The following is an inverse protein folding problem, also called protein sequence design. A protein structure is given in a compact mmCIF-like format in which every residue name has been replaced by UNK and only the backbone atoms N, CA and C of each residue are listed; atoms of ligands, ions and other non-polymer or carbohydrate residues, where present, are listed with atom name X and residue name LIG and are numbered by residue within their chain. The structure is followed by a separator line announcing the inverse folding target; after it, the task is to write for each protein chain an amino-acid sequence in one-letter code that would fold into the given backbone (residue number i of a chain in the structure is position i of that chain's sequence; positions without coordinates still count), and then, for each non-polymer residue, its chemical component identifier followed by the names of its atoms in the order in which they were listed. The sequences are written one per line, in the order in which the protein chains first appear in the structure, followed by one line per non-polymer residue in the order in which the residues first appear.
data_IF_413755242841
#
_entry.id   IF_413755242841
#
_cell.length_a   1.000
_cell.length_b   1.000
_cell.length_c   1.000
_cell.angle_alpha   90.00
_cell.angle_beta   90.00
_cell.angle_gamma   90.00
#
_symmetry.space_group_name_H-M   'P 1'
#
loop_
_entity.id
_entity.type
_entity.pdbx_description
1 polymer ?
#
# COMPACT_ATOMS: atom_id res chain seq x y z
N UNK A 1 24.42 -18.53 -48.48
CA UNK A 1 24.12 -17.36 -47.89
C UNK A 1 23.56 -16.27 -48.73
N UNK A 2 22.53 -16.64 -49.71
CA UNK A 2 21.70 -15.71 -50.22
C UNK A 2 20.85 -14.37 -49.38
N UNK A 3 21.48 -13.31 -49.89
CA UNK A 3 20.68 -12.19 -49.50
C UNK A 3 19.54 -11.77 -50.36
N UNK A 4 18.30 -12.28 -50.06
CA UNK A 4 16.96 -12.19 -50.87
C UNK A 4 16.43 -10.84 -49.97
N UNK A 5 16.98 -9.95 -51.26
CA UNK A 5 16.18 -8.32 -50.90
C UNK A 5 14.84 -8.40 -51.66
N UNK A 6 13.73 -8.45 -51.02
CA UNK A 6 11.99 -8.47 -51.02
C UNK A 6 11.49 -6.78 -51.32
N UNK A 7 10.78 -6.59 -51.65
CA UNK A 7 10.35 -5.01 -52.03
C UNK A 7 9.45 -5.16 -51.64
N UNK A 8 9.26 -3.86 -51.02
CA UNK A 8 7.96 -2.85 -50.11
C UNK A 8 6.94 -2.99 -50.76
N UNK A 9 5.27 -3.96 -49.79
CA UNK A 9 4.32 -3.61 -49.59
C UNK A 9 3.44 -4.65 -49.16
N UNK A 10 3.98 -6.26 -48.88
CA UNK A 10 3.41 -7.24 -48.22
C UNK A 10 3.74 -8.21 -47.18
N UNK A 11 4.93 -7.02 -46.50
CA UNK A 11 5.79 -7.68 -45.36
C UNK A 11 4.92 -7.07 -43.86
N UNK A 12 3.72 -6.65 -43.37
CA UNK A 12 2.90 -6.45 -41.94
C UNK A 12 2.06 -6.94 -41.87
N UNK A 13 1.82 -7.91 -42.86
CA UNK A 13 -0.02 -9.00 -42.60
C UNK A 13 0.45 -10.59 -42.80
N UNK A 14 2.03 -10.83 -43.13
CA UNK A 14 2.47 -12.27 -43.49
C UNK A 14 3.34 -12.70 -42.36
N UNK A 15 3.22 -12.62 -41.35
CA UNK A 15 4.34 -13.18 -40.37
C UNK A 15 3.36 -13.41 -38.98
N UNK A 16 1.78 -12.95 -39.24
CA UNK A 16 1.15 -14.02 -38.00
C UNK A 16 0.24 -15.69 -38.23
N UNK A 17 1.27 -16.02 -39.30
CA UNK A 17 0.36 -17.59 -39.70
C UNK A 17 1.29 -18.56 -39.94
N UNK A 18 2.86 -18.74 -39.13
CA UNK A 18 3.56 -19.57 -38.88
C UNK A 18 3.91 -19.66 -37.44
N UNK A 19 3.60 -21.14 -36.67
CA UNK A 19 3.89 -20.82 -35.44
C UNK A 19 5.61 -21.70 -35.31
N UNK A 20 6.00 -21.33 -34.60
CA UNK A 20 7.57 -21.85 -34.40
C UNK A 20 8.63 -22.47 -35.40
N UNK A 21 9.40 -21.20 -35.56
CA UNK A 21 10.95 -21.07 -35.59
C UNK A 21 11.39 -19.70 -34.70
N UNK A 22 12.48 -20.17 -34.51
CA UNK A 22 13.95 -19.19 -34.15
C UNK A 22 14.43 -18.25 -35.11
N UNK A 23 13.55 -16.89 -35.10
CA UNK A 23 14.24 -16.10 -35.67
C UNK A 23 14.42 -14.79 -35.13
N UNK A 24 15.39 -14.14 -35.23
CA UNK A 24 16.38 -12.62 -34.39
C UNK A 24 15.10 -11.92 -35.10
N UNK A 25 14.29 -11.27 -34.53
CA UNK A 25 13.40 -9.89 -34.96
C UNK A 25 13.91 -8.74 -34.62
N UNK A 26 14.68 -7.61 -35.55
CA UNK A 26 15.03 -6.35 -35.31
C UNK A 26 13.91 -5.97 -36.17
N UNK A 27 13.54 -4.72 -35.32
CA UNK A 27 12.76 -3.89 -36.30
C UNK A 27 13.44 -2.07 -36.41
N UNK A 28 14.58 -2.03 -37.87
CA UNK A 28 15.07 -0.96 -38.04
C UNK A 28 14.57 -0.42 -39.03
N UNK A 29 13.97 0.60 -39.30
CA UNK A 29 13.14 1.69 -39.44
C UNK A 29 13.66 2.32 -40.72
N UNK A 30 14.02 2.75 -42.07
CA UNK A 30 14.08 3.46 -42.55
C UNK A 30 13.02 4.54 -43.04
N UNK A 31 13.43 5.93 -42.46
CA UNK A 31 11.93 6.93 -42.93
C UNK A 31 11.58 6.71 -44.47
N UNK A 32 10.06 6.77 -43.92
CA UNK A 32 9.01 6.97 -43.28
C UNK A 32 8.57 5.64 -42.72
N UNK A 33 8.34 4.44 -42.80
CA UNK A 33 8.02 3.19 -42.49
C UNK A 33 7.92 2.58 -40.81
N UNK A 34 7.82 3.78 -39.85
CA UNK A 34 7.98 3.52 -38.52
C UNK A 34 7.23 2.06 -37.96
N UNK A 35 8.35 1.26 -37.95
CA UNK A 35 7.73 -0.11 -37.92
C UNK A 35 6.90 -0.22 -36.57
N UNK A 36 6.18 -1.61 -36.66
CA UNK A 36 5.06 -1.39 -35.57
C UNK A 36 4.39 -3.12 -35.08
N UNK A 37 5.32 -3.48 -33.87
CA UNK A 37 5.07 -4.42 -33.33
C UNK A 37 3.23 -4.29 -32.43
N UNK A 38 2.40 -5.09 -33.26
CA UNK A 38 0.81 -4.82 -32.55
C UNK A 38 0.30 -6.88 -32.45
N UNK A 39 -0.14 -6.57 -31.14
CA UNK A 39 -1.16 -7.33 -31.21
C UNK A 39 -1.23 -8.67 -29.97
N UNK A 40 -2.01 -9.59 -29.06
CA UNK A 40 -1.53 -10.21 -28.88
C UNK A 40 -1.18 -11.67 -29.13
N UNK A 41 0.09 -12.37 -29.11
CA UNK A 41 0.85 -12.97 -28.99
C UNK A 41 1.71 -13.63 -28.26
N UNK A 42 2.78 -14.93 -28.55
CA UNK A 42 3.62 -15.43 -28.05
C UNK A 42 4.99 -15.36 -28.95
N UNK A 43 6.31 -14.52 -29.16
CA UNK A 43 7.50 -14.25 -29.67
C UNK A 43 8.10 -15.24 -29.16
N UNK A 44 8.80 -15.74 -29.65
CA UNK A 44 10.27 -17.30 -29.29
C UNK A 44 11.37 -16.21 -29.78
N UNK A 45 12.71 -16.28 -29.04
CA UNK A 45 13.93 -15.39 -29.27
C UNK A 45 14.07 -13.88 -29.03
N UNK A 46 15.03 -13.19 -29.12
CA UNK A 46 15.30 -11.63 -28.84
C UNK A 46 14.50 -11.27 -29.53
N UNK A 47 14.24 -9.73 -29.15
CA UNK A 47 13.80 -8.37 -29.89
C UNK A 47 14.53 -7.31 -29.18
N UNK A 48 14.36 -6.62 -30.95
CA UNK A 48 15.40 -5.79 -31.13
C UNK A 48 14.53 -4.26 -31.67
N UNK A 49 13.97 -3.20 -30.77
CA UNK A 49 12.92 -2.07 -31.75
C UNK A 49 13.96 -1.14 -31.47
N UNK A 50 14.60 -1.02 -32.39
CA UNK A 50 15.98 0.20 -32.53
C UNK A 50 15.42 1.73 -32.55
N UNK A 51 14.24 1.26 -33.55
CA UNK A 51 13.27 2.51 -33.86
C UNK A 51 11.31 2.00 -34.29
N UNK A 52 10.44 2.70 -33.88
CA UNK A 52 9.54 1.92 -34.11
C UNK A 52 8.48 1.76 -33.03
N UNK A 53 7.37 1.51 -32.85
CA UNK A 53 6.31 1.24 -31.64
C UNK A 53 6.11 -0.48 -31.59
N UNK A 54 6.26 -0.51 -30.20
CA UNK A 54 5.94 -1.73 -29.72
C UNK A 54 4.28 -1.69 -28.51
N UNK A 55 3.61 -2.63 -29.22
CA UNK A 55 2.34 -2.43 -28.24
C UNK A 55 0.94 -3.34 -28.65
N UNK A 56 0.91 -4.03 -27.12
CA UNK A 56 0.19 -5.32 -27.52
C UNK A 56 -1.33 -5.36 -28.50
N UNK A 57 -2.16 -4.23 -28.28
CA UNK A 57 -2.88 -3.80 -29.10
C UNK A 57 -3.82 -2.75 -29.21
N UNK A 58 -4.85 -2.61 -29.64
CA UNK A 58 -5.80 -1.20 -29.31
C UNK A 58 -6.90 -1.22 -28.92
N UNK A 59 -6.51 -2.83 -27.31
CA UNK A 59 -7.29 -2.76 -26.34
C UNK A 59 -6.57 -3.44 -25.62
N UNK A 60 -6.37 -3.51 -24.55
CA UNK A 60 -5.64 -4.51 -23.65
C UNK A 60 -5.31 -5.94 -23.82
N UNK A 61 -4.34 -5.58 -23.86
CA UNK A 61 -3.22 -6.88 -24.51
C UNK A 61 -2.16 -7.07 -23.94
N UNK A 62 -1.43 -8.59 -24.05
CA UNK A 62 -0.24 -9.35 -23.59
C UNK A 62 0.50 -9.69 -24.89
N UNK A 63 1.69 -9.18 -24.55
CA UNK A 63 2.87 -9.63 -25.67
C UNK A 63 3.94 -10.69 -24.57
N UNK A 64 4.11 -11.82 -25.09
CA UNK A 64 4.57 -12.60 -24.03
C UNK A 64 6.07 -12.71 -25.11
N UNK A 65 7.40 -12.58 -24.65
CA UNK A 65 8.61 -12.92 -25.39
C UNK A 65 9.52 -13.52 -24.64
N UNK A 66 9.47 -15.40 -25.07
CA UNK A 66 10.16 -16.01 -24.75
C UNK A 66 12.09 -15.82 -24.95
N UNK A 67 12.40 -14.72 -24.70
CA UNK A 67 13.51 -14.37 -24.84
C UNK A 67 13.86 -12.44 -24.09
N UNK A 68 15.20 -12.08 -24.44
CA UNK A 68 15.63 -10.62 -24.14
C UNK A 68 14.42 -9.25 -25.23
N UNK A 69 14.53 -8.50 -24.59
CA UNK A 69 13.61 -7.18 -25.33
C UNK A 69 14.51 -6.00 -25.18
N UNK A 70 15.52 -5.11 -26.37
CA UNK A 70 16.25 -3.94 -26.12
C UNK A 70 14.73 -3.25 -27.06
N UNK A 71 14.69 -2.18 -25.96
CA UNK A 71 13.99 -0.80 -26.75
C UNK A 71 15.07 0.40 -26.67
N UNK A 72 15.56 0.80 -28.06
CA UNK A 72 16.58 1.75 -28.63
C UNK A 72 15.61 3.35 -28.52
N UNK A 73 16.42 4.31 -28.67
CA UNK A 73 16.49 5.84 -28.12
C UNK A 73 15.30 5.82 -28.94
N UNK A 74 15.14 6.28 -29.66
CA UNK A 74 13.97 6.18 -31.12
C UNK A 74 13.08 5.22 -30.68
N UNK A 75 12.93 4.03 -29.69
CA UNK A 75 11.45 3.55 -30.21
C UNK A 75 10.21 4.19 -28.82
N UNK A 76 9.04 3.18 -29.07
CA UNK A 76 8.09 3.94 -28.02
C UNK A 76 7.34 2.25 -28.11
N UNK A 77 6.86 2.51 -26.61
CA UNK A 77 6.18 1.68 -26.51
C UNK A 77 4.94 2.29 -25.73
N UNK A 78 3.66 1.41 -26.77
CA UNK A 78 2.38 2.13 -26.75
C UNK A 78 1.69 0.93 -25.33
N UNK A 79 1.54 1.36 -24.31
CA UNK A 79 0.52 1.00 -23.50
C UNK A 79 -1.11 1.29 -22.51
N UNK A 80 -2.03 0.71 -23.45
CA UNK A 80 -3.50 1.02 -22.81
C UNK A 80 -3.74 0.44 -21.42
N UNK A 81 -4.19 1.33 -20.51
CA UNK A 81 -4.72 1.26 -19.14
C UNK A 81 -6.44 1.32 -19.21
N UNK A 82 -7.19 0.32 -18.53
CA UNK A 82 -8.27 -0.23 -18.78
C UNK A 82 -9.29 -0.02 -17.73
N UNK A 83 -9.06 -1.19 -16.68
CA UNK A 83 -9.14 -1.36 -15.56
C UNK A 83 -8.20 -2.55 -14.38
N UNK A 84 -8.46 -2.78 -13.30
CA UNK A 84 -7.98 -3.72 -12.75
C UNK A 84 -7.92 -5.40 -13.11
N UNK A 85 -8.41 -5.45 -13.64
CA UNK A 85 -8.89 -7.01 -14.04
C UNK A 85 -7.71 -8.22 -14.61
N UNK A 86 -6.60 -7.21 -14.55
CA UNK A 86 -5.51 -7.96 -15.11
C UNK A 86 -4.46 -7.94 -16.43
N UNK A 87 -3.53 -8.05 -16.83
CA UNK A 87 -2.35 -8.03 -17.93
C UNK A 87 -3.25 -8.96 -19.29
N UNK A 88 -3.38 -7.76 -19.81
CA UNK A 88 -3.88 -8.33 -21.20
C UNK A 88 -4.92 -8.38 -20.99
N UNK A 89 -5.97 -8.04 -19.97
CA UNK A 89 -7.80 -7.33 -19.73
C UNK A 89 -8.08 -6.06 -19.74
N UNK A 90 -7.44 -5.51 -18.27
CA UNK A 90 -7.29 -4.54 -18.09
C UNK A 90 -6.48 -3.49 -18.31
N UNK A 91 -5.24 -4.35 -18.70
CA UNK A 91 -4.17 -2.89 -19.46
C UNK A 91 -3.26 -3.77 -20.07
N UNK A 92 -2.39 -3.25 -20.68
CA UNK A 92 -1.39 -3.78 -21.41
C UNK A 92 -0.32 -4.47 -21.05
N UNK A 93 0.55 -5.60 -21.27
CA UNK A 93 1.76 -5.94 -20.66
C UNK A 93 2.22 -6.46 -21.84
N UNK A 94 3.90 -6.12 -21.47
CA UNK A 94 4.56 -7.16 -21.65
C UNK A 94 5.69 -8.07 -21.18
N UNK A 95 5.66 -9.41 -21.27
CA UNK A 95 5.82 -10.22 -20.57
C UNK A 95 7.38 -10.98 -21.29
N UNK A 96 8.46 -10.89 -20.50
CA UNK A 96 9.59 -11.28 -21.08
C UNK A 96 10.28 -12.41 -20.03
N UNK A 97 10.79 -13.13 -20.51
CA UNK A 97 11.50 -14.02 -19.79
C UNK A 97 12.89 -13.94 -19.77
N UNK A 98 13.24 -13.11 -20.55
CA UNK A 98 15.11 -13.02 -20.45
C UNK A 98 15.53 -11.51 -19.84
N UNK A 99 16.44 -10.80 -20.56
CA UNK A 99 16.67 -9.44 -20.07
C UNK A 99 15.69 -8.46 -20.51
N UNK A 100 15.80 -7.20 -19.91
CA UNK A 100 15.21 -6.34 -20.66
C UNK A 100 16.19 -4.79 -20.80
N UNK A 101 16.69 -4.34 -22.03
CA UNK A 101 16.80 -2.94 -21.76
C UNK A 101 15.59 -2.16 -22.28
N UNK A 102 15.91 -0.78 -21.25
CA UNK A 102 14.28 0.55 -21.82
C UNK A 102 15.38 1.20 -22.38
N UNK A 103 14.83 2.00 -23.40
CA UNK A 103 15.32 3.30 -24.31
C UNK A 103 13.99 3.56 -24.64
N UNK A 104 14.08 5.08 -25.30
CA UNK A 104 12.49 5.78 -25.72
C UNK A 104 11.59 6.03 -25.01
N UNK A 105 10.49 5.71 -25.65
CA UNK A 105 9.25 6.61 -25.19
C UNK A 105 8.38 6.02 -24.34
N UNK A 106 8.11 5.84 -23.31
CA UNK A 106 6.40 4.95 -23.13
C UNK A 106 5.48 5.88 -23.04
N UNK A 107 4.69 5.74 -23.93
CA UNK A 107 3.04 6.07 -23.94
C UNK A 107 1.82 5.51 -23.30
N UNK A 108 1.22 6.22 -22.74
CA UNK A 108 0.42 5.82 -22.04
C UNK A 108 -1.19 6.38 -22.24
N UNK A 109 -1.91 5.23 -22.56
CA UNK A 109 -3.42 5.47 -23.42
C UNK A 109 -4.44 5.04 -21.64
N UNK A 110 -5.26 6.20 -21.75
CA UNK A 110 -6.31 5.85 -21.03
C UNK A 110 -7.43 5.39 -22.18
N UNK A 111 -8.88 4.05 -22.40
CA UNK A 111 -9.29 3.80 -22.75
C UNK A 111 -10.61 4.32 -22.28
N UNK A 112 -10.71 5.42 -21.84
CA UNK A 112 -11.81 6.61 -21.13
C UNK A 112 -12.15 5.88 -19.41
N UNK A 113 -10.64 5.29 -19.14
CA UNK A 113 -10.34 4.95 -18.09
C UNK A 113 -10.00 5.84 -16.62
N UNK A 114 -10.40 5.89 -16.09
CA UNK A 114 -9.44 7.15 -14.65
C UNK A 114 -9.32 5.99 -13.72
N UNK A 115 -7.99 6.34 -13.68
CA UNK A 115 -7.39 5.03 -12.30
C UNK A 115 -7.70 6.14 -11.35
N UNK A 116 -8.09 5.14 -9.99
CA UNK A 116 -7.60 5.64 -8.93
C UNK A 116 -6.66 5.54 -8.23
N UNK A 117 -6.17 6.52 -6.83
CA UNK A 117 -4.95 6.29 -6.27
C UNK A 117 -4.52 4.78 -5.78
N UNK A 118 -3.67 4.99 -5.31
CA UNK A 118 -2.95 3.58 -5.20
C UNK A 118 -3.26 2.27 -6.00
N UNK A 119 -3.88 2.71 -7.17
CA UNK A 119 -3.89 1.65 -8.33
C UNK A 119 -2.60 1.19 -8.65
N UNK A 120 -2.50 0.04 -9.18
CA UNK A 120 -0.48 -0.65 -9.79
C UNK A 120 -1.05 -1.21 -10.88
N UNK A 121 -0.44 -0.92 -11.71
CA UNK A 121 -0.47 -1.65 -13.19
C UNK A 121 0.73 -2.30 -13.66
N UNK A 122 1.07 -3.71 -13.82
CA UNK A 122 2.49 -4.23 -14.25
C UNK A 122 2.62 -3.94 -16.01
N UNK A 123 3.09 -3.03 -16.39
CA UNK A 123 3.23 -3.05 -17.98
C UNK A 123 4.44 -3.51 -18.46
N UNK A 124 5.43 -4.33 -17.72
CA UNK A 124 6.56 -5.12 -18.13
C UNK A 124 6.81 -5.84 -17.18
N UNK A 125 6.77 -7.28 -17.06
CA UNK A 125 7.73 -8.36 -16.79
C UNK A 125 9.26 -8.63 -16.90
N UNK A 126 9.94 -9.29 -16.82
CA UNK A 126 11.29 -9.38 -16.52
C UNK A 126 12.11 -10.36 -15.76
N UNK A 127 12.75 -10.78 -16.37
CA UNK A 127 13.35 -12.28 -16.07
C UNK A 127 15.22 -11.46 -15.18
N UNK A 128 15.38 -10.39 -16.01
CA UNK A 128 16.60 -9.48 -15.41
C UNK A 128 16.45 -8.17 -16.09
N UNK A 129 16.32 -6.70 -15.53
CA UNK A 129 16.27 -5.56 -15.63
C UNK A 129 17.52 -5.11 -16.34
N UNK A 130 18.39 -4.85 -17.11
CA UNK A 130 20.00 -4.75 -17.30
C UNK A 130 19.38 -2.59 -16.75
N UNK A 131 20.27 -1.87 -16.23
CA UNK A 131 20.73 -0.67 -15.54
C UNK A 131 20.35 0.05 -16.84
N UNK A 132 18.83 0.86 -17.22
CA UNK A 132 18.26 1.72 -18.23
C UNK A 132 17.34 2.35 -18.00
N UNK A 133 16.57 3.23 -18.40
CA UNK A 133 15.30 3.67 -17.98
C UNK A 133 15.11 4.16 -19.51
N UNK A 134 13.41 4.66 -19.45
CA UNK A 134 12.78 5.95 -20.09
C UNK A 134 13.40 6.86 -20.79
N UNK A 135 14.16 7.20 -22.11
CA UNK A 135 13.85 8.37 -22.26
C UNK A 135 13.36 9.50 -22.07
N UNK A 136 11.86 9.11 -22.47
CA UNK A 136 10.95 10.33 -21.97
C UNK A 136 9.34 9.18 -21.56
N UNK A 137 8.52 9.66 -20.99
CA UNK A 137 7.59 9.09 -20.48
C UNK A 137 6.47 9.96 -21.02
N UNK A 138 5.43 9.63 -21.68
CA UNK A 138 4.10 10.26 -21.86
C UNK A 138 2.82 10.40 -21.11
N UNK A 139 2.57 11.04 -20.24
CA UNK A 139 1.79 10.95 -19.14
C UNK A 139 0.14 11.60 -20.11
N UNK A 140 -0.80 10.38 -19.66
CA UNK A 140 -2.05 11.26 -20.01
C UNK A 140 -2.45 12.28 -18.89
N UNK A 141 -3.53 13.07 -19.68
CA UNK A 141 -4.14 14.44 -18.37
C UNK A 141 -4.10 13.06 -17.29
N UNK A 142 -4.66 13.96 -15.77
CA UNK A 142 -4.71 13.59 -14.57
C UNK A 142 -3.77 12.42 -14.16
N UNK A 143 -2.75 12.08 -14.64
CA UNK A 143 -1.36 10.99 -14.15
C UNK A 143 -0.64 11.34 -13.47
N UNK A 144 -0.34 13.24 -13.30
CA UNK A 144 0.96 14.36 -13.31
C UNK A 144 1.14 13.45 -11.70
N UNK A 145 0.77 12.83 -11.13
CA UNK A 145 1.42 12.39 -10.18
C UNK A 145 1.58 11.03 -9.88
N UNK A 146 1.31 10.60 -10.70
CA UNK A 146 1.61 8.89 -10.85
C UNK A 146 3.53 8.49 -10.86
N UNK A 147 3.83 7.61 -10.71
CA UNK A 147 5.57 7.12 -10.61
C UNK A 147 5.16 5.77 -11.12
N UNK A 148 6.65 5.20 -11.99
CA UNK A 148 7.21 4.21 -12.00
C UNK A 148 8.17 3.35 -11.18
N UNK A 149 7.83 2.55 -11.16
CA UNK A 149 8.74 1.35 -9.83
C UNK A 149 9.09 0.44 -11.40
N UNK A 150 10.81 0.14 -11.20
CA UNK A 150 11.54 -0.86 -11.56
C UNK A 150 12.04 -2.03 -11.27
N UNK A 151 11.18 -2.34 -10.19
CA UNK A 151 11.40 -3.27 -9.45
C UNK A 151 11.76 -2.91 -7.90
N UNK A 152 11.40 -2.05 -7.32
CA UNK A 152 12.27 -2.04 -5.76
C UNK A 152 10.92 -2.58 -5.44
N UNK A 153 9.50 -1.92 -5.46
CA UNK A 153 8.27 -1.73 -4.73
C UNK A 153 7.34 -3.32 -5.56
N UNK A 154 7.88 -3.89 -6.51
CA UNK A 154 7.41 -4.92 -7.18
C UNK A 154 8.43 -6.05 -7.94
N UNK A 155 9.46 -6.90 -7.30
CA UNK A 155 9.95 -7.36 -8.17
C UNK A 155 9.99 -8.05 -9.54
N UNK A 156 10.69 -8.05 -10.10
CA UNK A 156 10.55 -8.74 -11.53
C UNK A 156 9.49 -7.83 -12.50
N UNK A 157 9.19 -6.97 -12.01
CA UNK A 157 8.57 -5.88 -12.85
C UNK A 157 8.87 -4.26 -13.23
N UNK A 158 8.28 -3.82 -14.33
CA UNK A 158 7.95 -2.24 -14.18
C UNK A 158 6.14 -2.30 -14.22
N UNK A 159 6.38 -1.25 -12.99
CA UNK A 159 4.95 -1.03 -12.45
C UNK A 159 4.17 0.30 -12.37
N UNK A 160 3.47 1.26 -13.33
CA UNK A 160 3.05 1.92 -12.83
C UNK A 160 2.14 2.10 -11.83
N UNK A 161 2.38 3.07 -10.92
CA UNK A 161 1.12 3.24 -9.53
C UNK A 161 1.41 4.51 -9.24
N UNK A 162 -0.03 4.63 -8.93
CA UNK A 162 -0.59 5.91 -8.50
C UNK A 162 -0.36 6.25 -7.24
N UNK A 163 -0.19 7.67 -6.97
CA UNK A 163 0.13 8.30 -5.46
C UNK A 163 -0.91 7.20 -4.64
N UNK A 164 -0.15 6.51 -3.73
CA UNK A 164 -1.10 5.98 -2.23
C UNK A 164 -1.16 7.22 -1.89
N UNK A 165 -2.33 7.86 -1.30
CA UNK A 165 -3.03 8.44 -0.54
C UNK A 165 -2.18 8.21 1.02
N UNK A 166 -1.31 8.73 1.03
CA UNK A 166 -0.69 8.48 2.54
C UNK A 166 -1.66 8.84 3.45
N UNK A 167 -1.87 7.81 4.48
CA UNK A 167 -3.22 8.16 5.28
C UNK A 167 -2.25 9.49 6.44
N UNK A 168 -3.37 10.17 5.82
CA UNK A 168 -3.02 11.42 7.29
C UNK A 168 -2.67 11.23 8.05
N UNK A 169 -0.95 11.44 8.07
CA UNK A 169 0.12 11.04 9.02
C UNK A 169 -0.42 11.54 10.35
N UNK A 170 -1.75 10.60 11.26
CA UNK A 170 -1.68 11.14 12.36
C UNK A 170 -0.49 11.61 13.39
N UNK A 171 -0.09 12.91 13.05
CA UNK A 171 1.21 13.55 14.44
C UNK A 171 0.56 13.76 15.48
N UNK A 172 0.88 12.69 16.04
CA UNK A 172 1.05 13.14 17.40
C UNK A 172 -0.38 13.29 17.84
N UNK A 173 -1.87 12.32 17.97
CA UNK A 173 -2.89 12.13 18.30
C UNK A 173 -2.56 11.83 19.74
N UNK A 174 -2.82 12.51 20.58
CA UNK A 174 -3.13 12.54 22.17
C UNK A 174 -4.16 12.61 22.75
N UNK A 175 -4.12 11.95 23.98
CA UNK A 175 -4.91 12.24 25.00
C UNK A 175 -4.25 12.96 26.31
N UNK A 176 -4.71 13.61 27.00
CA UNK A 176 -4.32 14.17 28.43
C UNK A 176 -5.14 14.75 29.27
N UNK A 177 -4.97 13.92 30.71
CA UNK A 177 -5.61 14.22 31.85
C UNK A 177 -5.20 15.84 32.46
N UNK A 178 -6.76 16.93 32.61
CA UNK A 178 -6.74 18.08 33.29
C UNK A 178 -7.96 17.63 34.61
N UNK A 179 -7.30 17.46 35.42
CA UNK A 179 -8.80 17.21 36.70
C UNK A 179 -9.74 16.08 36.30
N UNK A 180 -11.04 16.39 36.17
CA UNK A 180 -11.82 15.40 35.66
C UNK A 180 -12.38 15.97 33.44
N UNK A 181 -11.33 15.94 33.02
CA UNK A 181 -11.29 16.14 31.23
C UNK A 181 -9.92 15.58 30.98
N UNK A 182 -10.66 15.20 29.74
CA UNK A 182 -9.48 15.01 28.84
C UNK A 182 -9.15 15.96 27.68
N UNK A 183 -8.05 16.34 27.46
CA UNK A 183 -7.96 17.11 26.36
C UNK A 183 -7.06 16.36 25.46
N UNK A 184 -7.75 16.39 23.85
CA UNK A 184 -7.41 15.50 22.67
C UNK A 184 -6.71 16.24 21.88
N UNK A 185 -4.95 16.17 21.56
CA UNK A 185 -5.05 16.66 20.43
C UNK A 185 -4.52 16.17 18.63
N UNK A 186 -4.26 16.87 18.28
CA UNK A 186 -3.59 16.17 16.65
C UNK A 186 -3.43 16.90 15.78
N UNK A 187 -2.53 16.33 14.85
CA UNK A 187 -2.06 17.10 13.45
C UNK A 187 -1.98 16.42 12.68
N UNK A 188 -2.38 17.44 11.71
CA UNK A 188 -2.51 16.47 10.34
C UNK A 188 -0.99 17.11 9.20
N UNK A 189 -0.12 16.14 9.20
CA UNK A 189 0.60 17.10 7.83
C UNK A 189 0.35 17.44 6.96
N UNK A 190 -0.70 16.58 5.77
CA UNK A 190 -1.34 17.18 4.87
C UNK A 190 -2.84 16.57 4.90
N UNK A 191 -3.65 17.57 3.95
CA UNK A 191 -5.02 16.97 4.27
C UNK A 191 -5.44 16.78 2.84
N UNK A 192 -6.43 16.14 1.87
CA UNK A 192 -6.67 15.87 0.54
C UNK A 192 -8.45 15.37 1.04
N UNK A 193 -8.91 16.00 0.61
CA UNK A 193 -10.69 15.92 0.32
C UNK A 193 -11.54 15.53 1.58
N UNK A 194 -10.71 15.88 2.65
CA UNK A 194 -10.96 15.60 4.33
C UNK A 194 -12.12 16.50 4.57
N UNK A 195 -13.62 15.58 5.17
CA UNK A 195 -14.39 16.70 5.26
C UNK A 195 -14.52 17.24 7.17
N UNK A 196 -14.73 16.15 7.77
CA UNK A 196 -13.79 16.48 9.20
C UNK A 196 -13.49 15.11 10.01
N UNK A 197 -13.17 15.32 11.30
CA UNK A 197 -12.77 14.19 12.30
C UNK A 197 -13.69 14.01 13.27
N UNK A 198 -13.99 12.79 12.84
CA UNK A 198 -15.19 12.24 14.33
C UNK A 198 -14.46 12.20 15.65
N UNK A 199 -14.58 12.73 16.68
CA UNK A 199 -13.92 12.28 17.42
C UNK A 199 -14.65 11.19 18.42
N UNK A 200 -14.44 10.15 18.54
CA UNK A 200 -14.72 8.90 19.11
C UNK A 200 -14.15 8.44 20.62
N UNK A 201 -15.40 7.93 21.59
CA UNK A 201 -15.28 7.68 23.25
C UNK A 201 -15.60 5.86 23.04
N UNK A 202 -14.81 5.36 23.98
CA UNK A 202 -15.10 3.85 24.40
C UNK A 202 -14.85 4.18 26.27
N UNK A 203 -15.30 3.59 26.90
CA UNK A 203 -14.81 3.10 27.41
C UNK A 203 -14.65 1.68 28.04
N UNK A 204 -14.64 0.95 27.06
CA UNK A 204 -14.11 -0.61 27.04
C UNK A 204 -13.73 -1.29 25.75
N UNK A 205 -13.05 -0.05 24.91
CA UNK A 205 -12.33 -0.30 23.71
C UNK A 205 -12.92 -0.70 22.95
N UNK A 206 -14.14 -1.28 22.29
CA UNK A 206 -14.96 -1.83 22.06
C UNK A 206 -15.94 -1.53 21.02
N UNK A 207 -17.13 -0.65 21.85
CA UNK A 207 -18.11 0.42 21.59
C UNK A 207 -18.00 1.95 21.42
N UNK A 208 -17.33 2.12 20.16
CA UNK A 208 -17.08 3.80 20.26
C UNK A 208 -18.30 4.62 20.02
N UNK A 209 -18.84 5.51 20.75
CA UNK A 209 -19.49 7.07 20.41
C UNK A 209 -18.85 7.64 19.93
N UNK A 210 -20.11 8.48 18.92
CA UNK A 210 -19.31 9.68 18.66
C UNK A 210 -19.54 10.86 19.43
N UNK A 211 -18.56 11.50 19.92
CA UNK A 211 -18.69 12.92 20.87
C UNK A 211 -18.63 14.03 20.20
N UNK A 212 -17.97 14.28 18.89
CA UNK A 212 -17.69 15.35 18.48
C UNK A 212 -17.54 15.27 16.99
N UNK A 213 -17.36 16.39 15.70
CA UNK A 213 -16.67 16.67 14.71
C UNK A 213 -16.66 17.56 14.53
N UNK A 214 -15.30 17.57 14.34
CA UNK A 214 -14.37 18.85 14.01
C UNK A 214 -13.36 18.77 12.87
N UNK A 215 -14.43 20.10 12.20
CA UNK A 215 -13.92 20.80 10.57
C UNK A 215 -12.65 20.10 10.64
N UNK A 216 -12.46 19.64 9.21
CA UNK A 216 -11.18 19.95 8.75
C UNK A 216 -10.96 20.77 7.81
N UNK A 217 -10.00 20.94 6.92
CA UNK A 217 -9.53 22.15 6.51
C UNK A 217 -9.81 22.00 4.81
N UNK A 218 -10.53 20.47 4.36
CA UNK A 218 -10.84 20.26 2.88
C UNK A 218 -9.46 19.68 2.18
N UNK A 219 -8.26 20.70 1.97
CA UNK A 219 -7.40 20.24 1.48
C UNK A 219 -6.17 21.40 1.78
N UNK A 220 -4.92 20.78 2.22
CA UNK A 220 -4.09 21.26 3.22
C UNK A 220 -2.46 21.04 2.91
N UNK A 221 -1.34 21.21 2.07
CA UNK A 221 -0.12 20.64 2.29
C UNK A 221 0.44 21.16 2.93
N UNK A 222 -0.09 22.08 4.44
CA UNK A 222 0.52 22.21 5.61
C UNK A 222 0.28 21.65 6.53
N UNK A 223 0.70 21.56 7.73
CA UNK A 223 0.28 20.98 9.03
C UNK A 223 -0.49 22.06 9.37
N UNK A 224 -1.53 21.36 10.36
CA UNK A 224 -2.78 21.64 10.95
C UNK A 224 -3.14 21.21 11.86
N UNK A 225 -3.85 21.62 13.37
CA UNK A 225 -3.24 21.65 14.89
C UNK A 225 -4.84 21.53 14.68
N UNK A 226 -4.98 20.69 15.65
CA UNK A 226 -6.51 20.41 16.46
C UNK A 226 -6.68 19.96 17.81
N UNK A 227 -7.85 20.48 18.18
CA UNK A 227 -7.92 19.94 19.89
C UNK A 227 -9.02 19.83 20.25
N UNK A 228 -9.60 19.18 20.89
CA UNK A 228 -11.27 18.85 21.24
C UNK A 228 -10.95 18.33 22.80
N UNK A 229 -11.58 19.39 23.73
CA UNK A 229 -12.12 18.87 25.14
C UNK A 229 -13.45 17.90 25.53
N UNK A 230 -12.73 16.58 26.37
CA UNK A 230 -14.15 16.17 26.89
C UNK A 230 -14.13 16.24 27.90
N UNK A 231 -15.31 16.74 28.69
CA UNK A 231 -15.86 17.49 29.79
C UNK A 231 -16.55 16.26 30.57
N UNK A 232 -16.64 16.55 32.07
CA UNK A 232 -17.32 16.30 32.88
C UNK A 232 -16.99 15.12 33.75
N UNK A 233 -16.13 13.72 32.98
CA UNK A 233 -16.15 12.46 33.12
C UNK A 233 -15.85 11.87 34.33
N UNK A 234 -16.65 10.88 34.71
CA UNK A 234 -16.17 9.75 35.47
C UNK A 234 -15.05 9.36 35.89
N UNK A 235 -14.56 9.04 36.60
CA UNK A 235 -13.38 8.46 37.55
C UNK A 235 -13.58 6.95 36.44
N UNK A 236 -12.24 6.40 35.94
CA UNK A 236 -11.88 4.92 34.88
C UNK A 236 -11.55 5.33 33.72
N UNK A 237 -11.16 4.18 33.20
CA UNK A 237 -10.64 4.18 32.05
C UNK A 237 -11.23 5.12 30.94
N UNK A 238 -10.56 5.46 30.08
CA UNK A 238 -11.30 6.21 28.51
C UNK A 238 -10.38 5.72 27.59
N UNK A 239 -11.37 5.77 26.15
CA UNK A 239 -10.53 5.34 25.44
C UNK A 239 -11.10 5.98 24.28
N UNK A 240 -9.95 7.26 23.51
CA UNK A 240 -10.36 7.67 22.19
C UNK A 240 -9.80 7.12 21.00
N UNK A 241 -10.25 7.40 19.91
CA UNK A 241 -9.99 7.54 18.45
C UNK A 241 -10.50 7.93 17.67
N UNK A 242 -9.76 8.61 16.60
CA UNK A 242 -10.55 9.76 15.43
C UNK A 242 -10.97 8.64 14.42
N UNK A 243 -12.23 9.16 13.88
CA UNK A 243 -12.20 8.82 12.67
C UNK A 243 -12.43 10.20 11.60
N UNK A 244 -11.08 10.28 10.85
CA UNK A 244 -11.46 11.18 9.36
C UNK A 244 -12.53 10.81 8.39
N UNK A 245 -13.13 11.51 7.80
CA UNK A 245 -14.29 11.56 7.07
C UNK A 245 -13.96 12.20 5.96
N UNK A 246 -13.73 11.55 4.68
CA UNK A 246 -13.97 12.24 3.38
C UNK A 246 -15.02 13.01 2.37
N UNK A 247 -14.91 14.05 1.79
CA UNK A 247 -15.55 14.45 1.18
C UNK A 247 -16.54 13.32 -0.11
N UNK A 248 -15.69 12.55 -0.59
CA UNK A 248 -16.48 11.09 -1.03
C UNK A 248 -17.13 10.36 -0.44
N UNK A 249 -16.93 10.29 0.72
CA UNK A 249 -17.70 9.44 2.27
C UNK A 249 -16.57 8.07 2.70
N UNK A 250 -15.12 8.08 1.92
CA UNK A 250 -14.30 7.24 2.34
C UNK A 250 -13.98 7.58 4.23
N UNK A 251 -13.41 6.26 4.86
CA UNK A 251 -12.88 7.16 5.91
C UNK A 251 -11.60 6.24 6.19
N UNK A 252 -10.84 7.04 7.49
CA UNK A 252 -9.50 5.96 7.60
C UNK A 252 -10.10 6.05 9.79
N UNK A 253 -9.29 5.52 10.28
CA UNK A 253 -9.41 5.43 12.03
C UNK A 253 -7.67 5.58 12.38
N UNK A 254 -7.62 6.79 13.57
CA UNK A 254 -6.63 6.57 13.97
C UNK A 254 -5.51 5.33 14.86
N UNK A 255 -4.94 5.65 15.43
CA UNK A 255 -4.80 4.44 16.68
C UNK A 255 -5.84 4.99 18.08
N UNK A 256 -5.83 4.13 18.70
CA UNK A 256 -6.61 4.31 20.05
C UNK A 256 -5.36 4.93 20.92
N UNK A 257 -6.21 5.86 21.93
CA UNK A 257 -5.58 6.76 22.97
C UNK A 257 -6.67 6.06 24.43
N UNK A 258 -5.50 5.87 25.20
CA UNK A 258 -6.01 5.66 26.32
C UNK A 258 -5.70 6.78 27.54
N UNK A 259 -6.19 6.47 28.12
CA UNK A 259 -6.26 7.57 29.51
C UNK A 259 -6.84 7.01 30.98
N UNK A 260 -6.64 6.96 31.73
CA UNK A 260 -7.26 7.01 33.30
C UNK A 260 -7.69 8.26 33.99
N UNK A 261 -8.63 8.04 34.48
CA UNK A 261 -8.97 9.15 35.00
C UNK A 261 -9.40 9.36 36.95
N UNK A 262 -8.81 9.54 37.71
CA UNK A 262 -9.10 9.91 38.76
C UNK A 262 -8.72 8.46 39.37
N UNK A 263 -8.10 7.46 39.18
CA UNK A 263 -7.86 6.14 39.55
C UNK A 263 -6.25 6.45 40.19
N UNK A 264 -5.61 5.44 41.10
CA UNK A 264 -4.22 5.19 41.20
C UNK A 264 -4.02 4.50 39.69
N UNK A 265 -2.67 4.66 39.26
CA UNK A 265 -2.20 3.69 38.13
C UNK A 265 -2.26 2.68 38.92
N UNK A 266 -2.78 1.39 37.34
CA UNK A 266 -2.98 0.14 37.35
C UNK A 266 -1.43 -0.52 37.84
N UNK A 267 -1.42 -1.14 38.98
CA UNK A 267 -0.23 -1.85 39.06
C UNK A 267 -0.15 -2.68 39.18
N UNK A 268 0.42 -4.27 38.81
CA UNK A 268 0.85 -5.27 39.64
C UNK A 268 2.25 -5.75 40.41
N UNK A 269 2.15 -6.85 41.48
CA UNK A 269 3.45 -7.37 41.86
C UNK A 269 3.21 -8.35 42.77
N UNK A 270 4.13 -9.21 43.36
CA UNK A 270 5.15 -8.76 42.49
C UNK A 270 5.96 -9.34 41.15
N UNK A 271 6.94 -8.79 40.80
CA UNK A 271 7.56 -8.82 39.82
C UNK A 271 9.36 -8.75 40.10
N UNK A 272 9.77 -9.90 40.26
CA UNK A 272 9.24 -11.08 39.42
C UNK A 272 8.19 -11.80 40.14
N UNK A 273 7.44 -12.64 39.75
CA UNK A 273 6.22 -13.73 39.68
C UNK A 273 6.52 -14.94 40.42
N UNK A 274 6.36 -15.90 41.61
CA UNK A 274 6.08 -17.33 41.79
C UNK A 274 5.06 -17.86 41.60
N UNK A 275 3.86 -17.30 41.69
CA UNK A 275 2.55 -18.02 41.92
C UNK A 275 1.56 -17.23 41.24
N UNK A 276 1.57 -15.93 42.01
CA UNK A 276 0.38 -15.11 41.43
C UNK A 276 0.84 -13.98 41.44
N UNK A 277 0.32 -12.67 40.93
CA UNK A 277 0.50 -10.81 41.03
C UNK A 277 -1.13 -10.90 41.31
N UNK A 278 -0.61 -9.58 42.27
CA UNK A 278 -1.78 -8.74 42.73
C UNK A 278 -1.88 -7.31 42.21
N UNK A 279 -2.99 -7.09 41.82
CA UNK A 279 -3.28 -5.56 41.38
C UNK A 279 -3.38 -4.96 42.32
N UNK A 280 -3.37 -3.92 42.29
CA UNK A 280 -3.62 -2.60 43.44
C UNK A 280 -5.44 -2.36 43.21
N UNK A 281 -5.80 -2.62 42.20
CA UNK A 281 -7.57 -2.34 41.93
C UNK A 281 -8.09 -3.69 41.37
N UNK A 282 -8.89 -4.05 41.50
CA UNK A 282 -9.82 -4.90 40.73
C UNK A 282 -9.74 -4.96 39.16
N UNK A 283 -9.51 -6.09 38.59
CA UNK A 283 -9.14 -5.91 37.31
C UNK A 283 -9.84 -6.72 36.54
N UNK A 284 -10.98 -6.64 35.43
CA UNK A 284 -11.89 -7.60 34.57
C UNK A 284 -10.79 -8.21 33.47
N UNK A 285 -10.09 -7.70 33.01
CA UNK A 285 -9.65 -9.19 31.92
C UNK A 285 -8.12 -8.98 32.24
N UNK A 286 -7.16 -10.05 32.02
CA UNK A 286 -5.84 -10.08 31.83
C UNK A 286 -5.65 -11.26 30.61
N UNK A 287 -4.66 -10.28 29.81
CA UNK A 287 -4.23 -11.37 28.70
C UNK A 287 -2.65 -11.43 28.37
N UNK A 288 -2.00 -12.43 28.89
CA UNK A 288 -0.69 -13.05 28.74
C UNK A 288 0.06 -13.37 27.35
N UNK A 289 1.17 -12.79 27.20
CA UNK A 289 1.61 -12.77 26.00
C UNK A 289 2.96 -13.61 25.83
N UNK A 290 3.63 -13.96 25.23
CA UNK A 290 5.03 -14.74 25.01
C UNK A 290 5.61 -13.18 24.08
N UNK A 291 7.04 -13.20 23.83
CA UNK A 291 7.93 -12.33 23.45
C UNK A 291 7.64 -12.11 21.95
N UNK A 292 6.78 -13.31 21.76
CA UNK A 292 6.22 -13.13 20.16
C UNK A 292 5.19 -12.96 19.73
N UNK A 293 4.35 -12.29 20.75
CA UNK A 293 3.54 -11.90 20.75
C UNK A 293 2.25 -12.82 20.76
N UNK A 294 2.69 -13.99 21.03
CA UNK A 294 1.39 -15.40 20.90
C UNK A 294 0.75 -15.43 22.28
N UNK A 295 -0.13 -15.64 22.58
CA UNK A 295 -1.56 -15.85 23.43
C UNK A 295 -0.87 -17.21 24.42
N UNK A 296 -0.23 -16.97 25.53
CA UNK A 296 -0.01 -17.94 26.49
C UNK A 296 -1.58 -18.24 27.61
N UNK A 297 -2.06 -17.19 27.95
CA UNK A 297 -3.82 -17.02 28.45
C UNK A 297 -4.21 -15.74 28.37
N UNK A 298 -6.02 -16.17 28.45
CA UNK A 298 -6.81 -15.13 28.54
C UNK A 298 -7.73 -15.51 30.02
N UNK A 299 -8.33 -14.65 30.70
CA UNK A 299 -8.91 -14.45 31.48
C UNK A 299 -9.92 -13.37 31.69
N UNK A 300 -10.57 -13.50 31.83
CA UNK A 300 -12.05 -12.15 32.43
C UNK A 300 -12.38 -12.64 33.75
N UNK A 301 -13.23 -12.01 34.66
CA UNK A 301 -13.29 -11.72 35.82
C UNK A 301 -12.54 -11.89 36.75
N UNK A 302 -11.13 -11.65 37.00
CA UNK A 302 -10.65 -11.49 37.26
C UNK A 302 -9.97 -11.42 38.73
N UNK A 303 -10.39 -9.79 38.88
CA UNK A 303 -10.53 -9.02 40.42
C UNK A 303 -9.17 -8.79 40.55
N UNK A 304 -8.40 -8.96 42.06
CA UNK A 304 -7.50 -8.31 42.80
C UNK A 304 -6.32 -9.27 42.17
N UNK A 305 -6.67 -10.91 41.95
CA UNK A 305 -5.21 -11.97 42.20
C UNK A 305 -5.49 -12.77 40.92
N UNK A 306 -4.53 -12.54 39.65
CA UNK A 306 -4.15 -13.67 38.75
C UNK A 306 -2.97 -14.44 39.25
N UNK A 307 -3.39 -15.71 39.14
CA UNK A 307 -2.77 -16.71 38.95
C UNK A 307 -2.06 -17.07 38.18
N UNK A 308 -0.68 -17.24 38.11
CA UNK A 308 0.85 -17.78 37.38
C UNK A 308 1.17 -19.32 37.31
N UNK A 309 1.16 -19.73 38.10
CA UNK A 309 1.78 -20.95 39.47
C UNK A 309 1.78 -22.05 37.97
N UNK A 310 0.80 -22.17 37.55
CA UNK A 310 1.34 -22.98 36.30
C UNK A 310 1.89 -22.74 35.04
N UNK A 311 2.22 -21.48 34.62
CA UNK A 311 2.60 -20.69 33.78
C UNK A 311 4.45 -20.74 33.35
N UNK A 312 4.70 -21.23 32.47
CA UNK A 312 6.35 -21.67 32.53
C UNK A 312 7.44 -20.75 33.08
N UNK A 313 8.51 -20.78 33.57
CA UNK A 313 9.28 -19.94 33.83
C UNK A 313 9.91 -18.64 32.96
N UNK A 314 9.77 -17.65 32.51
CA UNK A 314 9.77 -17.01 31.34
C UNK A 314 9.61 -15.23 32.01
N UNK A 315 9.52 -14.76 31.21
CA UNK A 315 9.26 -13.28 30.66
C UNK A 315 8.28 -13.37 29.53
N UNK A 316 7.20 -12.23 30.24
CA UNK A 316 6.40 -11.99 29.43
C UNK A 316 5.54 -10.78 29.43
N UNK A 317 4.79 -10.62 28.38
CA UNK A 317 3.79 -9.23 28.09
C UNK A 317 2.54 -9.58 28.68
N UNK A 318 2.16 -9.11 30.00
CA UNK A 318 0.81 -8.73 30.63
C UNK A 318 0.06 -7.31 29.83
N UNK A 319 -1.51 -7.89 29.29
CA UNK A 319 -1.94 -6.95 29.22
C UNK A 319 -3.14 -7.52 30.26
N UNK A 320 -3.89 -5.77 30.71
CA UNK A 320 -5.18 -5.76 31.27
C UNK A 320 -6.17 -5.09 30.89
N UNK A 321 -7.35 -5.37 31.14
CA UNK A 321 -7.94 -4.82 30.93
C UNK A 321 -8.04 -3.85 29.07
N UNK A 322 -8.16 -4.43 28.06
CA UNK A 322 -7.59 -4.67 26.45
C UNK A 322 -6.61 -3.57 26.64
N UNK A 323 -5.77 -3.29 27.48
CA UNK A 323 -4.65 -2.25 27.36
C UNK A 323 -4.40 -1.22 28.48
N UNK A 324 -5.44 -1.09 29.40
CA UNK A 324 -5.27 -0.34 30.14
C UNK A 324 -3.79 -0.39 30.82
N UNK A 325 -3.18 -1.32 31.21
CA UNK A 325 -1.68 -1.60 31.71
C UNK A 325 -1.09 -2.82 30.37
N UNK A 326 -0.10 -1.98 29.86
CA UNK A 326 0.82 -3.24 29.25
C UNK A 326 2.76 -3.13 30.01
N UNK A 327 2.73 -4.11 30.35
CA UNK A 327 3.85 -4.34 31.74
C UNK A 327 4.25 -5.75 31.35
N UNK A 328 6.11 -5.84 31.14
CA UNK A 328 6.91 -6.73 31.29
C UNK A 328 6.45 -7.30 32.74
N UNK A 329 6.02 -8.94 32.45
CA UNK A 329 5.85 -9.77 34.01
C UNK A 329 7.22 -10.79 33.97
N UNK A 330 7.47 -11.04 34.82
CA UNK A 330 8.78 -11.99 35.48
C UNK A 330 8.21 -12.99 35.65
N UNK A 331 8.10 -14.63 35.44
CA UNK A 331 7.44 -15.56 36.12
C UNK A 331 9.10 -16.44 36.60
N UNK A 332 9.14 -16.77 37.84
CA UNK A 332 10.08 -17.86 38.46
C UNK A 332 9.61 -18.88 39.06
#
# INVERSE_FOLDING_TARGET
MEKFTIPLLLTAAICLMLGSLPCERTLDATPPDNPVFVGNTLITGPITVRDGVISPGFSPGKITIDGNLYLGGSSSYVCELKDLSGPGLGHDQIEVTGSVVLGGTLEIVLDGYVPNDGNHFAIITYGVLQPSLWSSINWPPGMDAWQIDYGSLFPNSITIYGPTALPVEWLNFRATAVGREVQLTWQTASEENSNYFAVEHSTDARAFSELARVPAQGNSEVVQYYAFTHHHLTPGLHYYRLKQMDLDGAFTYSIIRSISLGGRPLTFFPNPATRTITFNHPVESVRLLDLLGREVRYKTDVGLVFSVADIAPGAYILQVNHGELIGRLIIR
#
